data_IF_324618572493
#
_entry.id   IF_324618572493
#
_cell.length_a   1.000
_cell.length_b   1.000
_cell.length_c   1.000
_cell.angle_alpha   90.00
_cell.angle_beta   90.00
_cell.angle_gamma   90.00
#
_symmetry.space_group_name_H-M   'P 1'
#
loop_
_entity.id
_entity.type
_entity.pdbx_description
1 polymer ?
#
# COMPACT_ATOMS: atom_id res chain seq x y z
N UNK A 1 -16.66 12.22 16.26
CA UNK A 1 -15.61 11.05 15.27
C UNK A 1 -15.76 12.30 14.53
N UNK A 2 -14.18 12.37 13.44
CA UNK A 2 -13.94 13.01 12.11
C UNK A 2 -14.63 12.16 10.78
N UNK A 3 -15.82 12.97 9.97
CA UNK A 3 -16.60 12.44 8.83
C UNK A 3 -16.13 11.43 8.12
N UNK A 4 -14.43 11.65 8.24
CA UNK A 4 -13.17 10.43 7.11
C UNK A 4 -12.76 9.56 8.23
N UNK A 5 -12.92 8.92 9.72
CA UNK A 5 -12.88 8.20 10.30
C UNK A 5 -13.77 7.36 10.27
N UNK A 6 -14.76 8.05 10.17
CA UNK A 6 -16.46 7.29 10.14
C UNK A 6 -16.30 6.47 9.05
N UNK A 7 -15.95 6.85 7.74
CA UNK A 7 -16.22 6.68 6.61
C UNK A 7 -15.60 5.22 6.31
N UNK A 8 -13.79 5.30 6.61
CA UNK A 8 -12.98 4.70 6.95
C UNK A 8 -13.76 3.46 7.18
N UNK A 9 -13.70 3.98 8.77
CA UNK A 9 -14.46 2.73 9.26
C UNK A 9 -14.75 1.44 8.81
N UNK A 10 -16.11 2.57 8.34
CA UNK A 10 -17.35 1.48 7.66
C UNK A 10 -16.86 0.89 6.31
N UNK A 11 -15.75 1.29 5.73
CA UNK A 11 -15.08 0.77 4.51
C UNK A 11 -14.38 -0.55 5.09
N UNK A 12 -13.68 -0.32 5.95
CA UNK A 12 -13.17 -1.41 6.43
C UNK A 12 -13.91 -2.65 7.52
N UNK A 13 -14.80 -2.26 7.84
CA UNK A 13 -16.06 -3.28 8.46
C UNK A 13 -16.92 -4.12 7.35
N UNK A 14 -17.18 -3.43 6.21
CA UNK A 14 -17.89 -3.91 4.81
C UNK A 14 -16.80 -4.82 4.17
N UNK A 15 -15.59 -4.76 4.04
CA UNK A 15 -14.46 -5.23 3.71
C UNK A 15 -14.32 -6.51 4.41
N UNK A 16 -14.13 -6.41 5.97
CA UNK A 16 -14.08 -7.74 6.28
C UNK A 16 -15.65 -8.38 6.44
N UNK A 17 -16.76 -7.74 6.13
CA UNK A 17 -17.94 -9.21 6.04
C UNK A 17 -17.37 -9.47 4.67
N UNK A 18 -17.60 -9.03 3.81
CA UNK A 18 -17.73 -9.81 2.44
C UNK A 18 -16.09 -10.57 2.34
N UNK A 19 -15.38 -10.73 3.14
CA UNK A 19 -14.07 -11.36 3.40
C UNK A 19 -14.89 -13.02 4.16
N UNK A 20 -15.44 -12.37 5.00
CA UNK A 20 -15.79 -13.50 5.79
C UNK A 20 -16.41 -14.20 4.97
N UNK A 21 -17.46 -13.38 4.75
CA UNK A 21 -18.69 -14.65 3.62
C UNK A 21 -18.23 -15.33 2.81
N UNK A 22 -17.01 -14.52 2.13
CA UNK A 22 -16.10 -15.44 0.57
C UNK A 22 -15.25 -16.69 1.52
N UNK A 23 -14.93 -16.66 2.34
CA UNK A 23 -13.94 -17.22 3.14
C UNK A 23 -15.06 -18.56 3.70
N UNK A 24 -16.20 -18.20 4.62
CA UNK A 24 -17.25 -19.26 5.20
C UNK A 24 -17.86 -20.11 3.79
N UNK A 25 -18.33 -19.32 3.09
CA UNK A 25 -18.70 -19.95 1.91
C UNK A 25 -18.22 -21.39 1.35
N UNK A 26 -18.68 -22.35 1.28
CA UNK A 26 -18.10 -23.57 0.75
C UNK A 26 -17.66 -23.53 -0.51
N UNK A 27 -18.61 -22.92 -1.34
CA UNK A 27 -17.64 -22.69 -3.00
C UNK A 27 -17.10 -21.35 -3.66
N UNK A 28 -16.51 -20.58 -2.43
CA UNK A 28 -16.26 -19.35 -3.17
C UNK A 28 -14.68 -20.07 -3.76
N UNK A 29 -14.83 -19.27 -5.24
CA UNK A 29 -13.00 -19.25 -6.11
C UNK A 29 -11.96 -18.61 -4.90
N UNK A 30 -11.12 -19.51 -4.68
CA UNK A 30 -9.99 -19.01 -4.17
C UNK A 30 -9.51 -17.67 -4.68
N UNK A 31 -9.09 -17.11 -5.76
CA UNK A 31 -8.85 -15.69 -5.83
C UNK A 31 -10.17 -14.72 -5.58
N UNK A 32 -11.27 -15.38 -5.44
CA UNK A 32 -12.16 -13.55 -4.90
C UNK A 32 -12.34 -14.19 -3.60
N UNK A 33 -11.18 -14.93 -2.75
CA UNK A 33 -11.11 -14.78 -1.00
C UNK A 33 -9.66 -13.94 -0.93
N UNK A 34 -9.00 -14.00 -2.01
CA UNK A 34 -7.67 -13.71 -1.98
C UNK A 34 -7.85 -12.07 -2.70
N UNK A 35 -8.52 -11.84 -3.04
CA UNK A 35 -9.28 -10.55 -3.93
C UNK A 35 -9.84 -9.51 -2.47
N UNK A 36 -10.82 -10.12 -1.93
CA UNK A 36 -11.45 -9.86 -0.89
C UNK A 36 -10.24 -9.78 0.48
N UNK A 37 -9.29 -10.49 0.38
CA UNK A 37 -8.72 -10.34 1.45
C UNK A 37 -7.30 -8.98 1.36
N UNK A 38 -7.29 -8.82 -0.17
CA UNK A 38 -6.35 -7.32 -0.52
C UNK A 38 -7.26 -6.19 -0.54
N UNK A 39 -8.87 -6.38 0.05
CA UNK A 39 -9.52 -5.41 0.05
C UNK A 39 -9.43 -4.84 1.22
N UNK A 40 -9.47 -5.42 2.05
CA UNK A 40 -9.24 -5.83 3.32
C UNK A 40 -8.47 -5.50 4.11
N UNK A 41 -7.49 -5.24 3.54
CA UNK A 41 -5.75 -4.91 3.59
C UNK A 41 -5.97 -3.24 2.80
N UNK A 42 -6.24 -2.94 2.17
CA UNK A 42 -6.18 -1.76 1.38
C UNK A 42 -7.40 -1.11 2.45
N UNK A 43 -8.49 -1.31 3.10
CA UNK A 43 -9.23 -0.08 4.01
C UNK A 43 -8.59 -0.40 5.44
N UNK A 44 -7.83 -1.36 5.75
CA UNK A 44 -7.70 -1.38 6.83
C UNK A 44 -6.17 -0.16 7.08
N UNK A 45 -5.51 -0.40 6.14
CA UNK A 45 -4.26 0.91 5.79
C UNK A 45 -5.08 2.37 5.72
N UNK A 46 -6.35 2.27 5.20
CA UNK A 46 -6.61 3.82 5.45
C UNK A 46 -7.61 4.08 6.33
N UNK A 47 -7.79 3.35 7.04
CA UNK A 47 -8.75 3.46 8.51
C UNK A 47 -7.40 3.84 9.41
N UNK A 48 -6.16 3.12 9.25
CA UNK A 48 -5.06 3.42 10.00
C UNK A 48 -4.40 4.86 9.82
N UNK A 49 -4.71 5.21 8.54
CA UNK A 49 -3.90 6.12 8.14
C UNK A 49 -4.58 7.65 8.88
N UNK A 50 -6.03 7.38 8.51
CA UNK A 50 -6.79 8.20 9.13
C UNK A 50 -6.80 8.79 10.49
N UNK A 51 -7.00 7.44 11.51
CA UNK A 51 -6.43 7.55 12.87
C UNK A 51 -5.35 8.04 13.32
N UNK A 52 -3.98 7.42 12.58
CA UNK A 52 -3.14 8.21 12.65
C UNK A 52 -2.60 9.84 12.95
N UNK A 53 -2.88 10.06 11.68
CA UNK A 53 -3.28 11.68 11.11
C UNK A 53 -3.98 12.75 12.00
N UNK A 54 -5.19 11.67 13.34
CA UNK A 54 -6.02 12.57 13.96
C UNK A 54 -5.02 12.21 15.37
N UNK A 55 -4.53 11.45 15.89
CA UNK A 55 -4.16 10.75 17.06
C UNK A 55 -2.41 10.98 17.61
N UNK A 56 -1.80 11.50 16.46
CA UNK A 56 -0.46 10.93 16.56
C UNK A 56 0.16 9.91 16.64
N UNK A 57 -0.70 9.81 16.69
CA UNK A 57 0.35 8.11 17.25
C UNK A 57 0.26 6.99 15.83
N UNK A 58 1.36 6.16 16.24
CA UNK A 58 1.46 5.72 14.78
C UNK A 58 0.58 4.43 14.63
N UNK A 59 0.66 4.37 13.32
CA UNK A 59 -0.32 3.22 12.50
C UNK A 59 -0.29 2.15 13.42
N UNK A 60 -1.35 1.38 14.09
CA UNK A 60 -1.64 0.05 15.05
C UNK A 60 -1.44 -1.30 13.50
N UNK A 61 -0.71 -0.58 12.13
CA UNK A 61 -0.80 -1.48 11.18
C UNK A 61 0.51 -1.26 10.74
N UNK A 62 1.63 -0.80 11.40
CA UNK A 62 3.19 -0.53 10.78
C UNK A 62 4.08 -1.89 10.74
N UNK A 63 3.77 -2.87 11.37
CA UNK A 63 4.21 -4.08 11.63
C UNK A 63 3.83 -5.32 10.84
N UNK A 64 2.78 -5.07 10.53
CA UNK A 64 2.55 -6.00 8.96
C UNK A 64 3.09 -6.08 7.59
N UNK A 65 4.58 -6.79 7.73
CA UNK A 65 4.99 -6.65 7.12
C UNK A 65 4.15 -7.24 5.29
N UNK A 66 4.50 -7.21 4.16
CA UNK A 66 4.05 -7.44 3.21
C UNK A 66 4.63 -8.94 2.93
N UNK A 67 3.75 -10.03 3.33
CA UNK A 67 4.45 -11.52 3.04
C UNK A 67 5.36 -11.67 1.39
N UNK A 68 4.99 -10.41 0.74
CA UNK A 68 5.40 -10.90 -0.97
C UNK A 68 6.76 -10.61 -0.97
N UNK A 69 7.23 -9.35 0.13
CA UNK A 69 8.19 -8.34 0.00
C UNK A 69 9.11 -8.73 1.03
N UNK A 70 10.41 -9.48 1.10
CA UNK A 70 11.39 -10.18 2.42
C UNK A 70 12.38 -8.82 2.64
N UNK A 71 12.87 -9.15 3.75
CA UNK A 71 13.15 -7.82 4.82
C UNK A 71 13.98 -7.02 4.00
N UNK A 72 15.48 -7.94 3.22
CA UNK A 72 16.24 -7.51 2.66
C UNK A 72 16.17 -6.60 1.08
N UNK A 73 14.75 -6.36 0.43
CA UNK A 73 14.43 -5.71 -0.61
C UNK A 73 13.64 -4.86 -0.13
N UNK A 74 12.86 -4.76 1.23
CA UNK A 74 12.14 -3.27 2.09
C UNK A 74 13.68 -2.77 2.47
N UNK A 75 14.67 -3.20 3.07
CA UNK A 75 15.91 -2.50 3.25
C UNK A 75 16.40 -1.56 2.47
N UNK A 76 16.79 -2.22 1.25
CA UNK A 76 17.19 -1.72 0.06
C UNK A 76 16.54 -0.85 -0.74
N UNK A 77 15.09 -1.17 -0.74
CA UNK A 77 14.09 0.32 -1.20
C UNK A 77 13.80 1.40 -0.36
N UNK A 78 13.79 1.37 1.18
CA UNK A 78 14.01 2.28 1.71
C UNK A 78 15.47 3.22 1.91
N UNK A 79 16.82 2.35 1.96
CA UNK A 79 17.74 2.97 1.41
C UNK A 79 18.02 3.77 0.35
N UNK A 80 17.18 3.36 -1.15
CA UNK A 80 17.07 3.97 -2.25
C UNK A 80 16.07 5.30 -2.30
N UNK A 81 15.02 4.89 -1.48
CA UNK A 81 13.88 6.48 -1.36
C UNK A 81 14.95 7.57 -0.37
N UNK A 82 15.92 6.79 0.75
CA UNK A 82 16.36 7.80 1.38
C UNK A 82 17.45 8.55 1.17
N UNK A 83 18.04 8.33 -0.11
CA UNK A 83 18.94 8.41 -0.77
C UNK A 83 18.04 9.75 -1.77
N UNK A 84 17.46 9.10 -2.13
CA UNK A 84 16.46 10.35 -2.82
C UNK A 84 16.09 11.16 -2.50
N UNK A 85 15.57 11.25 -1.13
CA UNK A 85 14.85 12.28 -0.14
C UNK A 85 16.33 13.33 0.26
N UNK A 86 17.57 12.81 0.19
CA UNK A 86 18.46 13.23 0.29
C UNK A 86 19.06 14.04 -0.45
N UNK A 87 19.17 13.53 -2.07
CA UNK A 87 19.21 13.92 -3.55
C UNK A 87 18.42 15.59 -3.52
N UNK A 88 17.13 14.92 -3.46
CA UNK A 88 16.11 15.92 -3.84
C UNK A 88 16.09 17.06 -2.63
N UNK A 89 16.82 17.17 -1.69
CA UNK A 89 16.77 18.15 -0.66
C UNK A 89 17.65 18.74 -0.61
N UNK A 90 19.15 18.51 -1.63
CA UNK A 90 20.58 19.03 -2.17
C UNK A 90 20.02 19.54 -3.06
N UNK A 91 19.81 18.96 -4.55
CA UNK A 91 19.48 19.37 -5.80
C UNK A 91 18.05 19.14 -5.97
N UNK A 92 16.71 20.45 -6.25
CA UNK A 92 15.63 19.92 -6.58
C UNK A 92 15.43 19.70 -7.92
N UNK A 93 14.84 18.34 -8.26
CA UNK A 93 14.78 18.17 -9.52
C UNK A 93 14.22 18.72 -10.75
N UNK A 94 14.80 19.14 -11.56
CA UNK A 94 14.15 19.66 -12.69
C UNK A 94 13.57 18.82 -13.83
N UNK A 95 12.86 19.28 -14.24
CA UNK A 95 11.44 18.47 -15.39
C UNK A 95 12.34 17.32 -16.39
N UNK A 96 13.96 17.91 -16.77
CA UNK A 96 14.74 17.22 -17.03
C UNK A 96 15.38 15.74 -16.45
N UNK A 97 15.73 15.67 -14.88
CA UNK A 97 15.66 14.22 -14.48
C UNK A 97 14.85 13.37 -14.27
N UNK A 98 13.16 13.97 -14.72
CA UNK A 98 12.85 12.43 -14.58
C UNK A 98 11.94 11.74 -16.06
N UNK A 99 13.00 11.97 -17.08
CA UNK A 99 13.12 11.43 -18.07
C UNK A 99 13.69 10.08 -18.25
N UNK A 100 12.96 9.39 -17.79
CA UNK A 100 13.30 7.59 -17.31
C UNK A 100 13.49 6.92 -19.12
N UNK A 101 14.90 7.29 -19.45
CA UNK A 101 14.50 6.59 -21.11
C UNK A 101 14.06 5.43 -21.46
N UNK A 102 13.09 5.82 -22.47
CA UNK A 102 12.40 4.37 -22.82
C UNK A 102 13.53 3.05 -23.63
N UNK A 103 13.31 2.41 -23.06
CA UNK A 103 14.18 1.28 -23.85
C UNK A 103 13.81 1.48 -25.42
N UNK A 104 14.74 1.86 -26.51
CA UNK A 104 14.30 1.89 -27.97
C UNK A 104 14.06 0.24 -28.15
N UNK A 105 12.89 0.11 -29.08
CA UNK A 105 12.47 -0.97 -29.49
C UNK A 105 13.21 -1.72 -30.44
N UNK A 106 13.86 -3.08 -29.33
CA UNK A 106 14.89 -3.45 -30.88
C UNK A 106 14.57 -3.79 -32.13
N UNK A 107 14.80 -3.48 -32.56
CA UNK A 107 14.90 -3.62 -34.59
C UNK A 107 16.15 -4.48 -34.64
N UNK A 108 15.64 -5.73 -34.66
CA UNK A 108 16.22 -6.81 -34.79
C UNK A 108 15.30 -7.24 -36.27
N UNK A 109 16.40 -7.46 -37.24
CA UNK A 109 15.82 -7.32 -38.63
C UNK A 109 15.92 -9.04 -38.15
#
# INVERSE_FOLDING_TARGET
MSKKIESAYRRLADALEKHAELASGKKSRRGRIESAAADVKRAAITYAAAVSARTDTESPFSDIADPRLDRPTIASLTAERDALSRRLAETPLTATDLQVPLPSPDSSQ
#
